data_IF_171670652850
#
_entry.id   IF_171670652850
#
_cell.length_a   1.000
_cell.length_b   1.000
_cell.length_c   1.000
_cell.angle_alpha   90.00
_cell.angle_beta   90.00
_cell.angle_gamma   90.00
#
_symmetry.space_group_name_H-M   'P 1'
#
loop_
_entity.id
_entity.type
_entity.pdbx_description
1 polymer ?
#
# COMPACT_ATOMS: atom_id res chain seq x y z
N UNK A 1 3.40 -5.27 -6.16
CA UNK A 1 1.41 -5.30 -6.58
C UNK A 1 1.21 -5.66 -5.41
N UNK A 2 1.85 -7.07 -4.58
CA UNK A 2 1.05 -7.11 -2.96
C UNK A 2 1.04 -6.39 -2.02
N UNK A 3 2.00 -4.87 -2.03
CA UNK A 3 1.30 -4.20 -1.33
C UNK A 3 0.14 -3.33 -1.61
N UNK A 4 -0.71 -3.54 -2.70
CA UNK A 4 -2.14 -2.46 -2.95
C UNK A 4 -3.30 -3.97 -2.74
N UNK A 5 -2.20 -5.19 -3.59
CA UNK A 5 -3.26 -6.51 -2.72
C UNK A 5 -3.75 -6.68 -1.62
N UNK A 6 -3.12 -6.12 -0.85
CA UNK A 6 -3.05 -6.51 0.38
C UNK A 6 -3.88 -5.55 1.41
N UNK A 7 -4.32 -4.25 0.52
CA UNK A 7 -5.31 -3.54 1.16
C UNK A 7 -4.26 -2.20 1.17
N UNK A 8 -3.21 -1.75 1.41
CA UNK A 8 -1.93 -0.69 1.40
C UNK A 8 -1.84 0.09 -0.11
N UNK A 9 -2.50 0.91 -0.06
CA UNK A 9 -2.83 1.93 -1.50
C UNK A 9 -2.67 3.57 -0.46
N UNK A 10 -3.19 4.28 -2.00
CA UNK A 10 -2.74 5.40 -2.22
C UNK A 10 -4.25 5.60 -2.54
N UNK A 11 -4.55 7.43 -2.25
CA UNK A 11 -5.94 7.79 -2.09
C UNK A 11 -6.81 7.35 -3.57
N UNK A 12 -6.21 7.95 -4.75
CA UNK A 12 -6.25 7.15 -6.35
C UNK A 12 -7.21 6.13 -6.29
N UNK A 13 -6.33 4.77 -5.90
CA UNK A 13 -6.59 3.48 -5.82
C UNK A 13 -7.79 2.79 -4.92
N UNK A 14 -7.47 3.84 -4.08
CA UNK A 14 -8.37 3.40 -2.80
C UNK A 14 -10.35 3.88 -3.40
N UNK A 15 -10.05 4.74 -4.16
CA UNK A 15 -11.23 5.58 -4.50
C UNK A 15 -12.21 4.39 -5.64
N UNK A 16 -11.22 4.02 -6.47
CA UNK A 16 -11.36 2.78 -7.49
C UNK A 16 -11.86 1.64 -6.48
N UNK A 17 -11.83 1.64 -5.37
CA UNK A 17 -12.03 0.31 -4.82
C UNK A 17 -13.79 0.63 -4.15
N UNK A 18 -13.50 1.41 -3.23
CA UNK A 18 -15.10 1.94 -2.52
C UNK A 18 -14.91 3.70 -2.14
N UNK A 19 -16.01 4.33 -1.51
CA UNK A 19 -16.16 5.73 -0.88
C UNK A 19 -15.48 5.34 0.34
N UNK A 20 -15.11 4.13 1.07
CA UNK A 20 -15.10 4.03 2.87
C UNK A 20 -13.47 3.35 2.50
N UNK A 21 -12.96 2.79 1.61
CA UNK A 21 -11.76 1.93 2.00
C UNK A 21 -10.98 2.97 2.27
N UNK A 22 -9.72 2.75 3.52
CA UNK A 22 -8.77 3.17 3.91
C UNK A 22 -7.89 3.32 3.24
N UNK A 23 -7.11 4.99 3.12
CA UNK A 23 -6.16 4.61 2.37
C UNK A 23 -4.70 5.30 2.95
N UNK A 24 -3.48 5.26 2.32
CA UNK A 24 -2.11 5.76 2.80
C UNK A 24 -1.63 7.13 2.63
N UNK A 25 -0.94 7.88 3.24
CA UNK A 25 -0.38 9.13 2.33
C UNK A 25 0.50 8.45 1.89
N UNK A 26 1.58 9.84 0.95
CA UNK A 26 2.29 9.26 0.13
C UNK A 26 3.45 8.67 0.52
N UNK A 27 4.09 9.18 2.18
CA UNK A 27 4.83 8.97 2.98
C UNK A 27 4.67 7.13 3.35
N UNK A 28 3.59 6.77 3.82
CA UNK A 28 3.01 5.80 4.72
C UNK A 28 3.06 4.83 3.50
N UNK A 29 2.27 4.95 2.39
CA UNK A 29 2.61 4.17 1.07
C UNK A 29 4.09 3.56 0.68
N UNK A 30 5.38 4.48 0.21
CA UNK A 30 6.21 4.18 0.28
C UNK A 30 6.99 3.05 2.00
N UNK A 31 6.72 3.60 2.63
CA UNK A 31 7.00 2.67 3.91
C UNK A 31 6.50 1.47 3.92
N UNK A 32 5.57 1.16 3.59
CA UNK A 32 4.74 -0.08 3.54
C UNK A 32 6.18 -0.83 2.19
N UNK A 33 5.54 -0.28 1.03
CA UNK A 33 6.30 -0.71 -0.02
C UNK A 33 7.81 -0.99 0.25
N UNK A 34 8.72 -0.34 1.39
CA UNK A 34 9.83 -0.55 1.83
C UNK A 34 9.92 -2.11 2.62
N UNK A 35 8.80 -1.68 3.82
CA UNK A 35 8.83 -3.28 4.69
C UNK A 35 8.50 -4.02 3.87
N UNK A 36 7.84 -4.35 2.74
CA UNK A 36 7.24 -5.43 2.09
C UNK A 36 9.22 -5.91 1.16
N UNK A 37 9.46 -5.15 0.96
CA UNK A 37 10.76 -5.11 -0.17
C UNK A 37 12.12 -5.97 1.08
N UNK A 38 12.16 -5.10 1.78
CA UNK A 38 12.78 -5.61 3.05
C UNK A 38 12.62 -7.21 3.61
N UNK A 39 11.31 -7.81 3.68
CA UNK A 39 10.58 -8.66 4.37
C UNK A 39 11.11 -10.03 3.33
N UNK A 40 11.47 -9.58 1.72
CA UNK A 40 11.42 -10.52 0.63
C UNK A 40 13.17 -10.45 0.39
N UNK A 41 13.79 -9.33 0.73
CA UNK A 41 15.16 -9.72 0.36
C UNK A 41 15.45 -10.35 1.50
N UNK A 42 15.53 -10.51 2.85
CA UNK A 42 16.01 -11.26 3.61
C UNK A 42 15.82 -12.88 3.51
N UNK A 43 14.85 -13.34 2.60
CA UNK A 43 14.65 -14.65 2.17
C UNK A 43 15.41 -15.02 0.98
#
# INVERSE_FOLDING_TARGET
IETVEGGEMTKDLAALVSKNQPWLTTQQFLAAVDRRLIEKMAK
#
